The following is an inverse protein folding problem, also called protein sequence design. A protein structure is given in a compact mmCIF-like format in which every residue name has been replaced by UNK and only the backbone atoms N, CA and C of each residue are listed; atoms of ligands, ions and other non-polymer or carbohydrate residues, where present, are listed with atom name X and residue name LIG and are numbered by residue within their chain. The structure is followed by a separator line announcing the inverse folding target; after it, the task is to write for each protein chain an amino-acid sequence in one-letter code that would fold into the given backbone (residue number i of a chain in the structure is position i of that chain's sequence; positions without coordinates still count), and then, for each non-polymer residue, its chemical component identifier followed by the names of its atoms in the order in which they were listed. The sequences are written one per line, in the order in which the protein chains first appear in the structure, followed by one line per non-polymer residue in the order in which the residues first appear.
data_IF_064166997887
#
_entry.id   IF_064166997887
#
_cell.length_a   1.000
_cell.length_b   1.000
_cell.length_c   1.000
_cell.angle_alpha   90.00
_cell.angle_beta   90.00
_cell.angle_gamma   90.00
#
_symmetry.space_group_name_H-M   'P 1'
#
loop_
_entity.id
_entity.type
_entity.pdbx_description
1 polymer ?
#
# COMPACT_ATOMS: atom_id res chain seq x y z
N UNK A 1 -11.28 -9.33 0.67
CA UNK A 1 -11.56 -8.35 1.21
C UNK A 1 -12.88 -8.58 1.73
N UNK A 2 -13.76 -8.28 2.69
CA UNK A 2 -14.89 -8.66 3.45
C UNK A 2 -15.55 -8.20 3.10
N UNK A 3 -16.12 -6.82 2.31
CA UNK A 3 -16.77 -6.17 1.68
C UNK A 3 -16.39 -5.48 0.57
N UNK A 4 -17.15 -5.12 -0.51
CA UNK A 4 -16.30 -4.31 -1.67
C UNK A 4 -17.30 -3.06 -2.13
N UNK A 5 -17.67 -1.84 -0.83
CA UNK A 5 -17.75 -0.69 -0.76
C UNK A 5 -17.01 0.39 -0.28
N UNK A 6 -16.75 1.35 -0.93
CA UNK A 6 -15.66 2.90 -0.74
C UNK A 6 -16.19 3.11 0.73
N UNK A 7 -17.52 3.00 0.89
CA UNK A 7 -17.81 4.06 2.51
C UNK A 7 -18.48 2.26 3.23
N UNK A 8 -17.66 2.69 4.70
CA UNK A 8 -18.44 1.04 5.57
C UNK A 8 -18.84 2.21 6.79
N UNK A 9 -20.50 1.43 6.89
CA UNK A 9 -21.45 1.76 7.98
C UNK A 9 -21.72 0.60 8.12
N UNK A 10 -22.34 0.82 9.75
CA UNK A 10 -22.81 -0.11 10.94
C UNK A 10 -21.80 -1.39 10.57
N UNK A 11 -22.55 -2.83 10.58
CA UNK A 11 -21.33 -3.97 10.33
C UNK A 11 -20.24 -3.60 9.89
N UNK A 12 -20.50 -3.02 8.75
CA UNK A 12 -18.98 -2.98 7.84
C UNK A 12 -18.21 -2.39 8.61
N UNK A 13 -18.34 -1.37 9.08
CA UNK A 13 -17.08 -0.62 9.93
C UNK A 13 -16.35 -1.74 10.85
N UNK A 14 -17.30 -2.50 11.83
CA UNK A 14 -16.93 -3.48 12.71
C UNK A 14 -16.16 -4.60 11.89
N UNK A 15 -16.41 -4.98 10.67
CA UNK A 15 -15.18 -6.27 9.91
C UNK A 15 -14.12 -4.96 9.48
N UNK A 16 -14.70 -3.64 9.18
CA UNK A 16 -13.44 -2.75 8.52
C UNK A 16 -12.33 -2.97 9.52
N UNK A 17 -12.32 -2.78 10.95
CA UNK A 17 -11.67 -2.46 12.03
C UNK A 17 -10.75 -3.94 12.58
N UNK A 18 -11.71 -5.01 12.30
CA UNK A 18 -11.36 -6.04 12.46
C UNK A 18 -9.91 -6.56 11.99
N UNK A 19 -10.76 -6.16 10.33
CA UNK A 19 -9.59 -6.29 8.96
C UNK A 19 -7.81 -5.82 9.18
N UNK A 20 -8.42 -4.26 9.56
CA UNK A 20 -7.56 -3.01 9.72
C UNK A 20 -6.42 -3.88 10.82
N UNK A 21 -7.04 -4.75 12.13
CA UNK A 21 -5.63 -5.12 12.86
C UNK A 21 -5.42 -5.94 12.64
N UNK A 22 -5.83 -7.08 12.26
CA UNK A 22 -4.93 -8.06 11.20
C UNK A 22 -3.62 -8.05 10.38
N UNK A 23 -4.40 -7.00 9.15
CA UNK A 23 -3.41 -6.25 8.73
C UNK A 23 -1.88 -5.87 9.83
N UNK A 24 -2.65 -4.65 10.08
CA UNK A 24 -1.59 -4.26 10.92
C UNK A 24 -0.22 -5.19 11.96
N UNK A 25 -0.94 -6.18 12.55
CA UNK A 25 -0.44 -6.99 12.79
C UNK A 25 0.80 -8.11 12.23
N UNK A 26 -0.03 -8.40 10.59
CA UNK A 26 1.25 -9.34 10.33
C UNK A 26 2.19 -8.52 10.00
N UNK A 27 1.57 -6.88 9.16
CA UNK A 27 2.90 -6.36 8.69
C UNK A 27 3.98 -5.93 9.82
N UNK A 28 3.39 -5.94 11.34
CA UNK A 28 4.58 -5.98 12.05
C UNK A 28 4.99 -7.15 12.33
N UNK A 29 4.63 -8.39 12.21
CA UNK A 29 4.90 -9.53 12.70
C UNK A 29 6.29 -9.76 11.40
N UNK A 30 6.10 -9.51 9.87
CA UNK A 30 6.37 -9.74 8.89
C UNK A 30 7.89 -8.94 8.28
N UNK A 31 7.31 -7.97 8.72
CA UNK A 31 8.31 -6.73 7.76
C UNK A 31 8.71 -5.37 9.11
N UNK A 32 8.28 -5.66 10.25
CA UNK A 32 8.37 -5.02 11.43
C UNK A 32 8.07 -3.81 11.13
N UNK A 33 7.37 -3.45 10.98
CA UNK A 33 6.85 -1.70 10.42
C UNK A 33 5.19 -1.60 11.12
N UNK A 34 5.43 -0.68 11.40
CA UNK A 34 3.72 -0.10 12.15
C UNK A 34 3.47 0.75 11.35
N UNK A 35 1.61 0.58 11.02
CA UNK A 35 1.07 1.08 9.64
C UNK A 35 0.22 1.89 10.51
N UNK A 36 -0.80 2.57 10.29
CA UNK A 36 -1.58 3.28 10.45
C UNK A 36 -2.13 3.86 11.79
N UNK A 37 -1.41 4.14 12.33
CA UNK A 37 -0.91 4.98 13.82
C UNK A 37 -1.01 6.08 13.95
N UNK A 38 -1.57 6.70 14.69
CA UNK A 38 -1.74 8.03 14.62
C UNK A 38 -0.83 8.63 15.87
N UNK A 39 0.10 9.39 15.34
CA UNK A 39 1.03 9.91 16.40
C UNK A 39 1.07 11.29 16.99
N UNK A 40 1.38 11.58 18.31
CA UNK A 40 0.93 11.89 19.26
C UNK A 40 1.48 13.63 18.93
N UNK A 41 0.96 15.00 18.48
CA UNK A 41 0.93 15.68 17.42
C UNK A 41 0.42 15.83 16.09
N UNK A 42 0.94 15.40 15.40
CA UNK A 42 0.82 15.50 14.20
C UNK A 42 1.06 14.13 12.95
N UNK A 43 -0.01 13.92 11.75
CA UNK A 43 0.43 12.86 11.24
C UNK A 43 0.67 11.04 12.14
N UNK A 44 0.72 10.26 11.05
CA UNK A 44 0.80 8.81 11.08
C UNK A 44 1.95 8.44 11.20
N UNK A 45 1.97 6.87 11.31
CA UNK A 45 3.12 6.09 11.77
C UNK A 45 3.86 5.99 9.96
N UNK A 46 2.29 6.12 8.57
CA UNK A 46 3.13 6.12 7.61
C UNK A 46 4.12 7.31 6.70
N UNK A 47 4.94 6.92 7.56
CA UNK A 47 6.46 7.71 6.75
C UNK A 47 7.05 7.24 5.88
N UNK A 48 8.03 7.96 5.37
CA UNK A 48 8.89 7.79 3.94
C UNK A 48 9.44 6.41 4.03
N UNK A 49 9.98 6.12 5.46
CA UNK A 49 10.48 5.06 6.12
C UNK A 49 9.48 3.91 6.09
N UNK A 50 8.79 3.51 6.66
CA UNK A 50 7.51 2.55 6.54
C UNK A 50 6.89 2.41 5.09
N UNK A 51 6.97 3.40 4.48
CA UNK A 51 6.95 3.14 3.00
C UNK A 51 7.65 2.58 1.81
N UNK A 52 9.28 3.00 2.37
CA UNK A 52 10.14 2.10 1.58
C UNK A 52 9.95 0.52 1.93
N UNK A 53 9.90 0.33 3.50
CA UNK A 53 9.76 -1.31 3.95
C UNK A 53 8.31 -2.16 3.52
N UNK A 54 6.97 -1.42 3.20
CA UNK A 54 6.59 -1.66 2.86
C UNK A 54 6.41 -2.21 1.31
N UNK A 55 6.99 -1.24 0.20
CA UNK A 55 7.31 -1.43 -0.79
C UNK A 55 8.35 -3.01 -1.48
N UNK A 56 9.10 -2.58 0.02
CA UNK A 56 10.17 -3.95 -0.66
C UNK A 56 10.09 -5.49 -0.67
N UNK A 57 8.97 -5.60 -0.29
CA UNK A 57 8.85 -6.74 -0.33
C UNK A 57 7.29 -7.48 -1.05
N UNK A 58 6.77 -7.08 -1.99
CA UNK A 58 5.58 -6.81 -2.45
C UNK A 58 4.89 -8.37 -2.67
N UNK A 59 5.27 -9.53 -2.78
CA UNK A 59 4.74 -10.55 -2.22
C UNK A 59 4.02 -10.89 -1.01
N UNK A 60 5.16 -10.29 0.23
CA UNK A 60 4.73 -10.66 1.20
C UNK A 60 3.23 -9.25 1.76
N UNK A 61 2.87 -8.03 1.01
CA UNK A 61 2.59 -7.45 1.15
C UNK A 61 0.95 -7.58 0.28
N UNK A 62 1.09 -8.58 -0.56
CA UNK A 62 0.41 -8.80 -1.75
C UNK A 62 -0.89 -9.79 -0.87
N UNK A 63 0.26 -10.85 0.06
CA UNK A 63 -0.50 -11.75 0.65
C UNK A 63 -0.88 -11.58 1.59
N UNK A 64 -0.45 -10.50 2.06
CA UNK A 64 -1.15 -9.69 3.75
C UNK A 64 -2.49 -8.63 3.47
N UNK A 65 -2.44 -7.95 2.08
CA UNK A 65 -3.41 -7.45 1.75
C UNK A 65 -4.78 -8.26 1.34
N UNK A 66 -4.40 -9.53 0.01
CA UNK A 66 -4.63 -10.16 -0.38
C UNK A 66 -5.37 -9.21 -1.63
N UNK A 67 -4.15 -8.42 -1.92
CA UNK A 67 -3.81 -7.87 -3.44
C UNK A 67 -2.80 -8.35 -4.29
N UNK A 68 -3.66 -7.52 -5.70
CA UNK A 68 -2.45 -8.80 -6.64
C UNK A 68 -1.24 -8.14 -6.48
N UNK A 69 -0.19 -8.69 -6.72
CA UNK A 69 1.06 -8.62 -6.30
C UNK A 69 1.86 -7.85 -7.53
N UNK A 70 1.49 -7.79 -8.69
CA UNK A 70 1.72 -6.95 -9.78
C UNK A 70 1.13 -5.36 -9.69
N UNK A 71 0.12 -5.35 -9.09
CA UNK A 71 -0.07 -3.89 -8.61
C UNK A 71 0.44 -3.25 -7.49
N UNK A 72 1.21 -3.87 -6.95
CA UNK A 72 2.20 -3.39 -5.58
C UNK A 72 3.76 -3.27 -6.09
N UNK A 73 3.74 -3.77 -7.14
CA UNK A 73 5.24 -3.49 -7.89
C UNK A 73 5.05 -2.82 -8.66
N UNK A 74 4.26 -2.79 -9.48
CA UNK A 74 3.96 -1.46 -10.53
C UNK A 74 4.08 -0.43 -9.11
N UNK A 75 3.08 0.20 -8.41
CA UNK A 75 2.82 1.17 -7.82
C UNK A 75 4.28 1.80 -6.90
N UNK A 76 5.38 0.33 -6.50
CA UNK A 76 6.53 0.60 -6.30
C UNK A 76 7.73 0.99 -7.18
N UNK A 77 7.42 0.71 -7.94
CA UNK A 77 7.81 1.37 -9.68
C UNK A 77 8.12 2.53 -10.11
N UNK A 78 6.54 3.22 -9.77
CA UNK A 78 5.78 4.41 -10.06
C UNK A 78 6.93 5.44 -9.22
N UNK A 79 6.53 4.94 -7.90
CA UNK A 79 6.90 5.54 -7.08
C UNK A 79 8.71 5.98 -6.83
N UNK A 80 9.43 4.93 -7.32
CA UNK A 80 10.66 5.05 -7.08
C UNK A 80 10.98 5.80 -8.42
N UNK A 81 10.74 5.32 -9.27
CA UNK A 81 10.90 6.79 -10.88
C UNK A 81 10.93 8.05 -10.09
N UNK A 82 9.63 8.12 -9.92
CA UNK A 82 8.98 9.86 -9.35
C UNK A 82 10.09 10.57 -7.96
N UNK A 83 10.71 9.80 -7.51
CA UNK A 83 12.00 10.13 -6.87
C UNK A 83 13.03 10.05 -7.03
N UNK A 84 13.50 9.38 -7.63
CA UNK A 84 15.00 8.93 -8.35
C UNK A 84 15.50 10.37 -8.53
N UNK A 85 14.93 11.93 -8.60
CA UNK A 85 15.67 13.12 -9.36
C UNK A 85 16.80 12.48 -10.70
N UNK A 86 16.21 11.59 -11.84
CA UNK A 86 16.94 11.66 -12.72
C UNK A 86 15.36 11.94 -14.00
N UNK A 87 16.28 11.81 -15.50
CA UNK A 87 15.30 12.28 -16.02
C UNK A 87 14.55 11.19 -16.59
N UNK A 88 13.42 11.49 -16.65
CA UNK A 88 11.88 10.18 -17.13
C UNK A 88 11.36 10.33 -18.47
N UNK A 89 11.52 9.39 -19.15
CA UNK A 89 10.92 9.26 -20.51
C UNK A 89 9.20 9.59 -19.99
N UNK A 90 9.30 10.40 -20.66
CA UNK A 90 7.35 10.47 -20.55
C UNK A 90 6.71 9.40 -20.97
N UNK A 91 6.42 9.14 -22.25
CA UNK A 91 6.26 8.56 -22.80
C UNK A 91 6.16 7.23 -22.16
N UNK A 92 7.42 6.48 -21.90
CA UNK A 92 7.41 4.97 -21.47
C UNK A 92 6.74 5.48 -20.01
N UNK A 93 7.14 6.42 -19.12
CA UNK A 93 6.37 6.71 -18.34
C UNK A 93 4.86 6.43 -17.97
N UNK A 94 4.02 7.33 -18.81
CA UNK A 94 2.86 6.96 -19.24
C UNK A 94 2.16 6.28 -20.04
N UNK A 95 2.83 4.92 -20.35
CA UNK A 95 2.75 3.92 -21.00
C UNK A 95 2.93 3.15 -20.14
N UNK A 96 3.25 2.73 -19.33
CA UNK A 96 3.73 2.00 -17.78
C UNK A 96 2.67 2.45 -16.59
N UNK A 97 2.42 3.64 -16.48
CA UNK A 97 0.95 4.49 -15.74
C UNK A 97 -0.23 3.73 -16.31
N UNK A 98 -0.19 4.13 -17.60
CA UNK A 98 -1.81 3.40 -18.15
C UNK A 98 -1.84 1.71 -18.11
N UNK A 99 -0.90 0.83 -18.52
CA UNK A 99 -0.86 -0.46 -18.01
C UNK A 99 -0.76 -1.07 -16.63
N UNK A 100 -0.34 -0.10 -15.42
CA UNK A 100 -0.90 -0.01 -14.07
C UNK A 100 -2.28 -0.11 -13.98
N UNK A 101 -3.06 1.01 -14.35
CA UNK A 101 -4.65 1.21 -14.34
C UNK A 101 -5.29 -0.34 -14.76
N UNK A 102 -4.83 -0.98 -15.81
CA UNK A 102 -5.45 -2.36 -16.08
C UNK A 102 -5.58 -3.28 -15.18
N UNK A 103 -4.54 -3.00 -13.77
CA UNK A 103 -4.94 -4.12 -12.61
C UNK A 103 -5.93 -3.47 -11.41
N UNK A 104 -6.39 -2.35 -11.79
CA UNK A 104 -7.23 -1.70 -10.85
C UNK A 104 -8.90 -2.27 -10.91
#
# INVERSE_FOLDING_TARGET
MDFKKSHASGENKILKEKRKKQIQTALKSELSISVDFVKQGFGTTNDGNTARKFFSKPEIVGKILGANVNLIERFANILQVISSDLEIDANKFGEYSLKTAHYL
#
